data_IF_441672913035
#
_entry.id   IF_441672913035
#
_cell.length_a   1.000
_cell.length_b   1.000
_cell.length_c   1.000
_cell.angle_alpha   90.00
_cell.angle_beta   90.00
_cell.angle_gamma   90.00
#
_symmetry.space_group_name_H-M   'P 1'
#
loop_
_entity.id
_entity.type
_entity.pdbx_description
1 polymer ?
#
# COMPACT_ATOMS: atom_id res chain seq x y z
N UNK A 1 -21.59 -9.82 16.56
CA UNK A 1 -20.37 -8.73 16.20
C UNK A 1 -19.31 -9.80 15.95
N UNK A 2 -19.00 -10.16 14.79
CA UNK A 2 -17.62 -11.01 14.40
C UNK A 2 -16.11 -10.13 14.93
N UNK A 3 -15.75 -11.08 15.49
CA UNK A 3 -14.07 -10.41 15.99
C UNK A 3 -13.61 -10.26 14.99
N UNK A 4 -12.63 -9.46 13.99
CA UNK A 4 -11.54 -9.22 13.59
C UNK A 4 -10.44 -10.14 13.73
N UNK A 5 -10.02 -11.03 12.48
CA UNK A 5 -8.76 -11.72 12.65
C UNK A 5 -7.81 -11.00 13.03
N UNK A 6 -6.67 -11.88 13.77
CA UNK A 6 -5.42 -11.31 13.74
C UNK A 6 -4.96 -10.77 12.18
N UNK A 7 -4.87 -11.41 11.16
CA UNK A 7 -4.70 -11.47 9.90
C UNK A 7 -4.82 -9.93 9.46
N UNK A 8 -6.56 -10.33 9.45
CA UNK A 8 -7.16 -8.59 9.03
C UNK A 8 -6.14 -7.47 9.95
N UNK A 9 -6.05 -7.60 11.17
CA UNK A 9 -5.34 -6.56 11.52
C UNK A 9 -4.09 -6.12 11.32
N UNK A 10 -3.55 -7.34 10.93
CA UNK A 10 -2.53 -6.85 10.69
C UNK A 10 -2.64 -6.06 9.19
N UNK A 11 -2.93 -6.61 8.31
CA UNK A 11 -3.35 -6.45 6.98
C UNK A 11 -3.86 -4.98 6.67
N UNK A 12 -4.27 -4.49 7.79
CA UNK A 12 -4.87 -3.00 8.14
C UNK A 12 -4.05 -2.08 8.66
N UNK A 13 -2.97 -2.53 9.24
CA UNK A 13 -1.90 -1.51 9.60
C UNK A 13 -0.59 -1.76 8.53
N UNK A 14 -0.66 -2.96 7.90
CA UNK A 14 0.27 -3.07 6.87
C UNK A 14 0.09 -1.69 5.78
N UNK A 15 -1.51 -1.25 5.49
CA UNK A 15 -1.88 -0.91 4.53
C UNK A 15 -1.97 0.93 4.88
N UNK A 16 -1.79 0.95 6.01
CA UNK A 16 -1.37 2.05 6.92
C UNK A 16 -0.03 2.30 6.93
N UNK A 17 0.75 1.89 7.11
CA UNK A 17 2.17 2.07 6.81
C UNK A 17 2.40 2.20 6.02
N UNK A 18 2.02 1.88 4.55
CA UNK A 18 2.14 1.80 3.51
C UNK A 18 1.56 3.17 2.51
N UNK A 19 0.24 3.88 3.00
CA UNK A 19 -0.25 5.15 3.45
C UNK A 19 0.40 5.96 3.67
N UNK A 20 1.57 5.79 4.80
CA UNK A 20 2.07 6.51 5.56
C UNK A 20 3.59 7.46 4.79
N UNK A 21 3.99 5.94 4.19
CA UNK A 21 5.30 6.03 3.38
C UNK A 21 4.94 6.64 2.22
N UNK A 22 4.05 6.66 0.89
CA UNK A 22 3.60 6.91 -0.01
C UNK A 22 3.60 8.64 0.45
N UNK A 23 2.74 8.90 1.10
CA UNK A 23 2.43 10.55 1.49
C UNK A 23 3.54 11.12 2.01
N UNK A 24 4.44 10.54 2.56
CA UNK A 24 5.96 10.66 3.31
C UNK A 24 5.57 11.44 4.58
N UNK A 25 4.90 11.25 5.28
CA UNK A 25 4.60 11.34 6.33
C UNK A 25 5.58 10.53 7.70
N UNK A 26 6.25 9.09 7.13
CA UNK A 26 7.11 8.47 7.37
C UNK A 26 8.44 8.41 6.67
N UNK A 27 9.74 9.09 7.15
CA UNK A 27 10.57 9.38 6.67
C UNK A 27 11.25 7.92 6.18
N UNK A 28 10.80 6.98 5.30
CA UNK A 28 11.73 6.18 4.89
C UNK A 28 11.64 6.16 3.26
N UNK A 29 12.84 5.92 3.04
CA UNK A 29 13.16 5.72 1.56
C UNK A 29 12.23 4.69 0.70
N UNK A 30 11.80 5.86 -0.04
CA UNK A 30 10.43 5.06 -0.61
C UNK A 30 11.40 4.14 -1.94
N UNK A 31 12.20 5.00 -2.65
CA UNK A 31 12.97 3.94 -3.50
C UNK A 31 13.11 2.76 -3.37
N UNK A 32 13.45 2.33 -1.89
CA UNK A 32 13.92 0.92 -1.25
C UNK A 32 12.56 0.15 -0.79
N UNK A 33 11.66 0.42 -0.86
CA UNK A 33 10.93 -0.22 -0.38
C UNK A 33 9.56 -0.10 -1.82
N UNK A 34 9.34 0.89 -2.30
CA UNK A 34 8.44 0.84 -3.03
C UNK A 34 7.84 1.98 -4.63
N UNK A 35 8.76 1.12 -5.21
CA UNK A 35 8.43 1.80 -6.61
C UNK A 35 7.48 2.39 -7.14
N UNK A 36 7.04 3.33 -6.83
CA UNK A 36 6.17 4.56 -7.69
C UNK A 36 6.28 4.37 -8.89
N UNK A 37 5.01 4.30 -9.74
CA UNK A 37 5.01 4.14 -11.08
C UNK A 37 4.56 5.89 -11.71
N UNK A 38 5.84 6.07 -12.77
CA UNK A 38 5.40 7.44 -13.17
C UNK A 38 3.64 7.27 -13.91
N UNK A 39 3.53 8.89 -13.87
CA UNK A 39 1.66 8.62 -14.40
C UNK A 39 1.95 8.71 -16.09
N UNK A 40 2.76 8.37 -16.69
CA UNK A 40 2.75 8.26 -17.51
C UNK A 40 2.12 7.53 -19.13
N UNK A 41 1.27 6.38 -18.76
CA UNK A 41 1.07 5.22 -19.44
C UNK A 41 0.01 4.29 -19.16
N UNK A 42 -0.83 4.35 -18.03
CA UNK A 42 -1.73 3.69 -17.52
C UNK A 42 -3.14 4.23 -16.99
N UNK A 43 -4.36 4.45 -18.22
CA UNK A 43 -5.42 4.70 -17.87
C UNK A 43 -6.20 3.94 -17.03
N UNK A 44 -5.46 2.72 -15.83
CA UNK A 44 -6.63 2.23 -15.16
C UNK A 44 -5.87 1.97 -13.83
N UNK A 45 -6.85 2.42 -12.72
CA UNK A 45 -6.54 2.43 -11.34
C UNK A 45 -5.89 3.92 -10.91
N UNK A 46 -5.99 4.17 -9.33
CA UNK A 46 -5.08 5.05 -8.58
C UNK A 46 -4.72 5.73 -9.04
N UNK A 47 -3.60 7.15 -8.93
CA UNK A 47 -2.60 7.91 -9.82
C UNK A 47 -1.60 7.42 -8.48
N UNK A 48 -1.77 6.81 -7.28
CA UNK A 48 -0.47 6.59 -6.69
C UNK A 48 -0.17 5.44 -6.18
N UNK A 49 -0.38 4.27 -7.66
CA UNK A 49 -0.05 3.18 -8.19
C UNK A 49 1.69 2.75 -7.53
N UNK A 50 1.71 1.12 -7.56
CA UNK A 50 2.97 1.01 -7.07
C UNK A 50 3.21 -0.27 -8.11
N UNK A 51 4.25 -0.02 -8.58
CA UNK A 51 5.11 -1.14 -9.51
C UNK A 51 5.35 -2.49 -8.25
N UNK A 52 4.47 -3.67 -8.20
CA UNK A 52 5.41 -4.75 -7.82
C UNK A 52 6.65 -5.02 -8.23
N UNK A 53 7.26 -5.37 -7.45
CA UNK A 53 9.03 -5.36 -7.62
C UNK A 53 9.00 -7.45 -7.78
N UNK A 54 9.52 -7.91 -8.76
CA UNK A 54 9.42 -9.09 -9.13
C UNK A 54 10.45 -9.77 -7.92
N UNK A 55 10.45 -10.98 -6.87
CA UNK A 55 10.79 -11.75 -5.95
C UNK A 55 10.78 -13.39 -6.44
N UNK A 56 11.72 -13.70 -6.74
CA UNK A 56 12.27 -15.24 -6.81
C UNK A 56 11.73 -16.40 -5.43
N UNK A 57 12.47 -15.94 -4.79
CA UNK A 57 12.90 -16.52 -3.28
C UNK A 57 11.30 -15.73 -2.48
N UNK A 58 11.08 -16.78 -1.75
CA UNK A 58 9.69 -17.05 -0.74
C UNK A 58 9.80 -15.62 0.34
N UNK A 59 10.99 -15.91 0.95
CA UNK A 59 11.04 -14.71 1.88
C UNK A 59 11.07 -13.34 1.04
N UNK A 60 11.26 -13.04 -0.06
CA UNK A 60 11.06 -11.57 -0.82
C UNK A 60 9.20 -11.54 -1.35
N UNK A 61 8.84 -13.12 -1.59
CA UNK A 61 7.26 -12.50 -1.75
C UNK A 61 6.39 -12.63 -0.38
N UNK A 62 6.95 -13.04 0.76
CA UNK A 62 6.24 -12.94 2.17
C UNK A 62 6.90 -11.57 3.00
N UNK A 63 7.21 -10.70 2.03
CA UNK A 63 8.08 -9.39 2.84
C UNK A 63 6.90 -8.67 2.96
N UNK A 64 6.92 -7.64 3.81
CA UNK A 64 5.78 -6.57 3.92
C UNK A 64 5.68 -6.03 2.78
N UNK A 65 6.26 -5.22 1.98
CA UNK A 65 5.76 -4.62 1.14
C UNK A 65 5.14 -5.54 -0.16
N UNK A 66 5.71 -6.77 -0.93
CA UNK A 66 5.47 -7.62 -1.77
C UNK A 66 3.97 -7.99 -1.55
N UNK A 67 3.75 -8.56 0.06
CA UNK A 67 1.97 -8.34 0.54
C UNK A 67 1.41 -7.68 0.21
N UNK A 68 1.49 -6.29 0.59
CA UNK A 68 0.84 -5.16 0.97
C UNK A 68 0.52 -4.52 -0.78
N UNK A 69 1.04 -3.98 -1.75
CA UNK A 69 1.19 -3.66 -3.01
C UNK A 69 -0.03 -4.01 -3.96
N UNK A 70 0.05 -4.92 -3.72
CA UNK A 70 -1.48 -5.72 -4.25
C UNK A 70 -2.59 -5.47 -3.78
N UNK A 71 -3.27 -5.67 -2.48
CA UNK A 71 -4.08 -5.00 -1.97
C UNK A 71 -4.12 -3.34 -2.06
N UNK A 72 -2.42 -2.81 -1.54
CA UNK A 72 -2.94 -1.24 -2.06
C UNK A 72 -3.21 -0.89 -3.53
N UNK A 73 -2.76 -1.39 -4.54
CA UNK A 73 -3.14 -1.44 -5.81
C UNK A 73 -4.73 -1.62 -6.46
N UNK A 74 -5.51 -2.16 -5.17
CA UNK A 74 -6.58 -2.89 -5.44
C UNK A 74 -7.52 -1.76 -4.98
N UNK A 75 -7.11 -0.82 -3.89
CA UNK A 75 -7.89 0.72 -3.42
C UNK A 75 -8.17 1.32 -4.29
N UNK A 76 -10.03 2.06 -3.89
CA UNK A 76 -10.34 2.61 -4.95
C UNK A 76 -9.46 4.11 -4.67
N UNK A 77 -9.88 5.15 -5.93
CA UNK A 77 -8.87 6.13 -5.26
C UNK A 77 -9.18 6.54 -4.79
N UNK A 78 -10.37 7.29 -3.97
CA UNK A 78 -10.71 8.19 -3.14
C UNK A 78 -10.25 7.27 -1.83
N UNK A 79 -10.16 6.32 -1.61
CA UNK A 79 -9.44 5.94 -0.42
C UNK A 79 -8.06 6.34 -0.45
N UNK A 80 -7.41 5.70 -1.33
CA UNK A 80 -6.05 6.62 -1.62
C UNK A 80 -5.73 7.93 -1.54
N UNK A 81 -6.65 8.88 -1.96
CA UNK A 81 -6.56 10.41 -2.03
C UNK A 81 -7.31 10.58 -0.70
N UNK A 82 -7.28 10.22 0.21
CA UNK A 82 -7.70 10.16 1.71
C UNK A 82 -6.66 11.63 1.77
N UNK A 83 -7.17 13.04 2.62
CA UNK A 83 -5.86 13.76 3.14
C UNK A 83 -5.17 13.60 4.35
N UNK A 84 -5.62 12.45 4.97
CA UNK A 84 -5.34 12.21 6.41
C UNK A 84 -5.21 10.83 6.51
N UNK A 85 -4.28 10.48 7.59
CA UNK A 85 -4.06 9.07 8.17
C UNK A 85 -5.61 8.72 8.62
N UNK A 86 -6.45 9.28 9.76
CA UNK A 86 -7.74 8.99 10.35
C UNK A 86 -8.96 8.65 8.99
N UNK A 87 -8.54 9.46 8.06
CA UNK A 87 -9.40 9.46 7.14
C UNK A 87 -9.42 8.48 6.26
N UNK A 88 -8.14 7.79 6.08
CA UNK A 88 -7.51 6.77 5.90
C UNK A 88 -7.93 5.08 6.14
N UNK A 89 -7.77 5.40 7.45
CA UNK A 89 -8.72 4.33 8.87
C UNK A 89 -10.09 3.90 8.90
N UNK A 90 -10.77 5.12 8.69
CA UNK A 90 -12.08 4.87 8.84
C UNK A 90 -12.70 4.31 7.17
N UNK A 91 -12.02 4.62 6.36
CA UNK A 91 -12.91 3.63 5.09
C UNK A 91 -12.11 2.50 5.22
#
# INVERSE_FOLDING_TARGET
MGLLTLQDRRERENLITLYKIVNDIEKIGKEDLVLLTDEDGRTRGHVKKIKKRQCVKDIGKNSFPHRTVEKWNALNDEVVAAHNVHSFKEK
#
